data_IF_094535896112
#
_entry.id   IF_094535896112
#
_cell.length_a   1.000
_cell.length_b   1.000
_cell.length_c   1.000
_cell.angle_alpha   90.00
_cell.angle_beta   90.00
_cell.angle_gamma   90.00
#
_symmetry.space_group_name_H-M   'P 1'
#
loop_
_entity.id
_entity.type
_entity.pdbx_description
1 polymer ?
#
# COMPACT_ATOMS: atom_id res chain seq x y z
N UNK A 1 -27.29 -16.13 -12.72
CA UNK A 1 -26.25 -17.52 -12.48
C UNK A 1 -27.17 -17.89 -10.94
N UNK A 2 -26.66 -19.16 -10.43
CA UNK A 2 -26.65 -20.07 -9.62
C UNK A 2 -25.49 -19.41 -8.66
N UNK A 3 -25.44 -19.81 -7.57
CA UNK A 3 -24.62 -19.52 -6.10
C UNK A 3 -23.31 -20.42 -6.77
N UNK A 4 -23.65 -21.34 -7.05
CA UNK A 4 -22.75 -22.40 -7.70
C UNK A 4 -22.03 -21.61 -9.09
N UNK A 5 -22.83 -21.48 -9.61
CA UNK A 5 -22.21 -20.76 -10.88
C UNK A 5 -21.51 -19.03 -10.34
N UNK A 6 -21.70 -18.48 -9.35
CA UNK A 6 -20.97 -17.62 -9.08
C UNK A 6 -20.04 -17.87 -8.51
N UNK A 7 -19.71 -18.57 -7.70
CA UNK A 7 -18.57 -18.97 -7.28
C UNK A 7 -17.16 -19.76 -8.08
N UNK A 8 -17.62 -20.52 -9.16
CA UNK A 8 -16.99 -21.05 -9.97
C UNK A 8 -16.31 -19.69 -10.75
N UNK A 9 -17.27 -18.73 -11.01
CA UNK A 9 -17.16 -17.66 -11.91
C UNK A 9 -15.86 -16.77 -11.30
N UNK A 10 -15.68 -16.54 -9.85
CA UNK A 10 -15.27 -15.81 -9.10
C UNK A 10 -13.73 -17.16 -9.18
N UNK A 11 -13.45 -18.23 -9.43
CA UNK A 11 -12.16 -18.86 -9.03
C UNK A 11 -11.84 -18.69 -10.90
N UNK A 12 -13.04 -18.69 -11.87
CA UNK A 12 -12.00 -18.52 -13.62
C UNK A 12 -11.93 -17.14 -13.24
N UNK A 13 -12.21 -16.02 -12.33
CA UNK A 13 -11.67 -14.51 -12.46
C UNK A 13 -9.73 -14.64 -12.33
N UNK A 14 -9.85 -15.15 -11.24
CA UNK A 14 -8.52 -15.65 -10.56
C UNK A 14 -7.32 -16.52 -12.14
N UNK A 15 -8.07 -17.11 -12.57
CA UNK A 15 -7.29 -18.46 -13.27
C UNK A 15 -7.03 -17.75 -14.45
N UNK A 16 -8.01 -16.31 -15.01
CA UNK A 16 -8.05 -16.01 -16.30
C UNK A 16 -6.93 -15.12 -16.23
N UNK A 17 -6.87 -13.91 -14.78
CA UNK A 17 -5.78 -12.85 -14.64
C UNK A 17 -4.46 -13.20 -14.34
N UNK A 18 -4.28 -14.73 -13.73
CA UNK A 18 -2.84 -15.23 -13.86
C UNK A 18 -2.28 -15.73 -15.43
N UNK A 19 -3.46 -16.19 -16.07
CA UNK A 19 -2.90 -16.31 -17.16
C UNK A 19 -2.84 -15.28 -18.39
N UNK A 20 -3.07 -13.98 -17.61
CA UNK A 20 -2.92 -12.63 -18.64
C UNK A 20 -4.12 -12.34 -19.64
N UNK A 21 -5.27 -13.23 -19.70
CA UNK A 21 -6.29 -12.88 -19.87
C UNK A 21 -7.09 -11.92 -19.77
N UNK A 22 -6.71 -10.53 -19.65
CA UNK A 22 -7.19 -9.65 -19.23
C UNK A 22 -8.74 -9.12 -19.50
N UNK A 23 -9.00 -8.94 -21.36
CA UNK A 23 -10.05 -9.25 -21.67
C UNK A 23 -11.25 -9.97 -21.08
N UNK A 24 -10.51 -11.30 -20.76
CA UNK A 24 -11.68 -12.09 -20.84
C UNK A 24 -12.08 -12.12 -18.68
N UNK A 25 -10.90 -11.35 -18.10
CA UNK A 25 -11.31 -11.13 -17.20
C UNK A 25 -12.41 -10.22 -16.81
N UNK A 26 -11.99 -8.84 -17.65
CA UNK A 26 -12.92 -7.79 -17.67
C UNK A 26 -14.57 -8.10 -18.18
N UNK A 27 -14.69 -8.76 -18.81
CA UNK A 27 -15.88 -9.33 -19.66
C UNK A 27 -16.53 -10.26 -18.75
N UNK A 28 -16.03 -11.12 -17.70
CA UNK A 28 -16.15 -12.06 -17.02
C UNK A 28 -16.83 -11.03 -15.91
N UNK A 29 -15.96 -10.23 -15.22
CA UNK A 29 -16.48 -9.75 -13.77
C UNK A 29 -17.06 -8.90 -14.19
N UNK A 30 -17.57 -7.94 -15.33
CA UNK A 30 -18.82 -7.42 -15.80
C UNK A 30 -20.06 -7.97 -15.32
N UNK A 31 -19.85 -9.74 -16.51
CA UNK A 31 -21.14 -10.31 -16.12
C UNK A 31 -21.42 -10.90 -14.39
N UNK A 32 -20.79 -11.20 -14.07
CA UNK A 32 -20.61 -11.09 -12.40
C UNK A 32 -21.19 -9.94 -11.58
N UNK A 33 -20.58 -8.48 -11.87
CA UNK A 33 -20.98 -8.19 -11.51
C UNK A 33 -22.33 -7.31 -11.35
N UNK A 34 -22.87 -7.74 -13.25
CA UNK A 34 -24.16 -7.43 -13.47
C UNK A 34 -25.31 -7.89 -12.40
N UNK A 35 -24.97 -9.29 -12.60
CA UNK A 35 -25.73 -10.39 -11.61
C UNK A 35 -25.69 -10.53 -10.30
N UNK A 36 -24.77 -10.36 -9.44
CA UNK A 36 -24.96 -10.18 -7.93
C UNK A 36 -25.52 -8.76 -7.92
N UNK A 37 -25.55 -7.56 -8.13
CA UNK A 37 -25.78 -6.43 -8.38
C UNK A 37 -27.44 -6.57 -7.95
N UNK A 38 -28.05 -7.49 -8.69
CA UNK A 38 -29.48 -8.36 -8.74
C UNK A 38 -30.01 -8.93 -7.68
N UNK A 39 -29.03 -9.53 -7.34
CA UNK A 39 -28.67 -10.84 -6.19
C UNK A 39 -29.06 -10.27 -4.90
N UNK A 40 -29.62 -11.72 -3.99
CA UNK A 40 -29.42 -11.37 -2.76
C UNK A 40 -28.37 -11.28 -1.46
N UNK A 41 -27.66 -9.64 -1.51
CA UNK A 41 -26.22 -9.67 -0.98
C UNK A 41 -26.22 -9.88 0.63
N UNK A 42 -27.50 -10.45 1.07
CA UNK A 42 -27.50 -11.31 2.68
C UNK A 42 -26.76 -12.52 2.22
N UNK A 43 -26.65 -13.45 1.06
CA UNK A 43 -25.83 -14.28 0.74
C UNK A 43 -24.20 -14.11 0.61
N UNK A 44 -24.00 -14.49 1.38
CA UNK A 44 -22.16 -14.78 1.68
C UNK A 44 -21.48 -14.38 0.41
N UNK A 45 -21.39 -16.11 -0.39
CA UNK A 45 -20.81 -16.28 -1.86
C UNK A 45 -21.61 -15.42 -3.04
N UNK A 46 -22.70 -14.66 -2.63
CA UNK A 46 -23.28 -13.36 -3.82
C UNK A 46 -21.86 -12.28 -3.65
N UNK A 47 -22.00 -11.87 -2.09
CA UNK A 47 -20.70 -10.59 -1.79
C UNK A 47 -19.24 -11.22 -2.04
N UNK A 48 -18.92 -12.03 -1.61
CA UNK A 48 -17.42 -12.66 -2.07
C UNK A 48 -17.54 -12.40 -3.35
N UNK A 49 -18.12 -13.62 -4.25
CA UNK A 49 -18.03 -13.52 -5.29
C UNK A 49 -18.15 -11.83 -6.53
N UNK A 50 -19.24 -10.97 -5.80
CA UNK A 50 -19.01 -9.73 -6.53
C UNK A 50 -17.36 -8.78 -6.20
N UNK A 51 -17.21 -9.23 -4.82
CA UNK A 51 -16.12 -8.44 -4.59
C UNK A 51 -14.86 -9.09 -5.36
N UNK A 52 -14.71 -10.20 -5.06
CA UNK A 52 -13.61 -10.91 -6.27
C UNK A 52 -13.92 -10.32 -7.55
N UNK A 53 -14.80 -10.42 -8.11
CA UNK A 53 -15.10 -9.90 -9.78
C UNK A 53 -15.24 -8.40 -9.69
N UNK A 54 -15.31 -7.34 -8.51
CA UNK A 54 -15.16 -6.16 -8.89
C UNK A 54 -13.70 -5.63 -8.61
N UNK A 55 -12.76 -6.40 -7.30
CA UNK A 55 -11.53 -5.88 -7.04
C UNK A 55 -10.65 -6.88 -8.87
N UNK A 56 -10.77 -8.23 -9.24
CA UNK A 56 -9.87 -8.54 -10.35
C UNK A 56 -10.29 -7.93 -11.41
N UNK A 57 -11.39 -7.27 -11.89
CA UNK A 57 -11.86 -6.13 -13.07
C UNK A 57 -10.28 -4.96 -12.33
N UNK A 58 -10.51 -4.68 -10.89
CA UNK A 58 -9.47 -3.60 -10.92
C UNK A 58 -8.47 -3.50 -11.03
N UNK A 59 -7.52 -4.81 -10.48
CA UNK A 59 -5.84 -4.92 -11.05
C UNK A 59 -5.82 -5.07 -12.78
N UNK A 60 -7.05 -5.70 -13.18
CA UNK A 60 -6.38 -5.60 -14.92
C UNK A 60 -6.09 -4.21 -15.58
N UNK A 61 -7.46 -3.60 -14.96
CA UNK A 61 -7.35 -2.11 -14.87
C UNK A 61 -5.97 -1.17 -14.57
N UNK A 62 -5.64 -2.03 -13.83
CA UNK A 62 -4.22 -1.10 -13.06
C UNK A 62 -3.11 -1.50 -13.66
N UNK A 63 -2.52 -3.16 -14.00
CA UNK A 63 -1.66 -3.27 -14.58
C UNK A 63 -2.12 -3.10 -16.60
N UNK A 64 -2.89 -2.77 -17.26
CA UNK A 64 -3.14 -1.61 -18.26
C UNK A 64 -2.93 -0.22 -18.19
N UNK A 65 -2.72 0.48 -17.28
CA UNK A 65 -2.67 1.72 -16.77
C UNK A 65 -3.75 2.61 -16.81
N UNK A 66 -5.04 2.04 -16.78
CA UNK A 66 -6.15 2.55 -16.91
C UNK A 66 -6.98 3.10 -15.67
N UNK A 67 -5.53 3.61 -14.54
CA UNK A 67 -5.59 4.41 -13.31
C UNK A 67 -6.89 4.63 -12.63
N UNK A 68 -7.98 5.52 -13.73
CA UNK A 68 -9.01 6.38 -13.34
C UNK A 68 -10.28 5.27 -13.05
N UNK A 69 -10.55 4.31 -14.30
CA UNK A 69 -11.24 3.06 -14.25
C UNK A 69 -10.79 2.03 -13.16
N UNK A 70 -9.25 1.67 -13.04
CA UNK A 70 -9.19 0.68 -11.73
C UNK A 70 -9.86 2.10 -10.63
N UNK A 71 -9.10 2.96 -10.14
CA UNK A 71 -9.44 3.48 -9.26
C UNK A 71 -11.13 3.95 -8.36
N UNK A 72 -11.97 3.65 -9.38
CA UNK A 72 -13.46 3.18 -9.35
C UNK A 72 -13.69 2.09 -9.24
N UNK A 73 -13.30 0.71 -9.75
CA UNK A 73 -13.61 -0.51 -10.22
C UNK A 73 -13.28 -0.75 -8.39
N UNK A 74 -11.64 -0.11 -7.88
CA UNK A 74 -11.48 -0.08 -6.29
C UNK A 74 -12.16 -0.10 -5.68
N UNK A 75 -12.93 1.05 -5.87
CA UNK A 75 -14.26 1.70 -5.03
C UNK A 75 -15.50 1.09 -4.77
N UNK A 76 -15.82 0.44 -5.90
CA UNK A 76 -16.93 -0.40 -6.07
C UNK A 76 -16.68 -1.84 -5.78
N UNK A 77 -15.36 -2.60 -5.26
CA UNK A 77 -14.93 -3.56 -5.08
C UNK A 77 -15.62 -3.09 -3.26
N UNK A 78 -14.76 -2.03 -2.37
CA UNK A 78 -14.81 -1.48 -1.05
C UNK A 78 -16.12 -1.31 -0.45
N UNK A 79 -16.83 -1.05 -1.95
CA UNK A 79 -18.50 -0.76 -1.25
C UNK A 79 -19.48 -1.96 -1.22
N UNK A 80 -18.72 -3.38 -1.45
CA UNK A 80 -19.62 -4.50 -1.53
C UNK A 80 -19.99 -4.36 -0.06
N UNK A 81 -21.14 -4.69 0.69
CA UNK A 81 -21.91 -4.93 1.73
C UNK A 81 -20.75 -5.82 2.72
N UNK A 82 -20.32 -5.83 3.62
CA UNK A 82 -19.66 -6.87 4.02
C UNK A 82 -20.41 -7.10 5.80
N UNK A 83 -20.10 -8.38 6.36
CA UNK A 83 -20.18 -8.64 7.79
C UNK A 83 -18.97 -8.16 8.89
N UNK A 84 -19.36 -7.03 9.25
CA UNK A 84 -18.45 -6.17 9.86
C UNK A 84 -17.48 -6.94 11.04
N UNK A 85 -17.76 -8.33 11.46
CA UNK A 85 -17.33 -9.18 12.15
C UNK A 85 -16.38 -10.16 11.71
N UNK A 86 -16.34 -10.42 10.28
CA UNK A 86 -15.63 -10.66 9.55
C UNK A 86 -14.25 -10.51 9.04
N UNK A 87 -13.17 -11.08 9.61
CA UNK A 87 -11.66 -10.46 9.34
C UNK A 87 -11.45 -10.58 8.14
N UNK A 88 -11.89 -11.69 7.26
CA UNK A 88 -11.04 -11.72 6.19
C UNK A 88 -12.03 -10.85 4.67
N UNK A 89 -13.18 -10.22 5.17
CA UNK A 89 -13.91 -9.31 4.59
C UNK A 89 -13.15 -7.51 5.16
N UNK A 90 -13.19 -7.44 6.54
CA UNK A 90 -12.38 -6.45 6.91
C UNK A 90 -11.03 -5.81 5.91
N UNK A 91 -9.98 -7.23 5.77
CA UNK A 91 -8.75 -6.97 4.95
C UNK A 91 -8.99 -7.06 3.75
N UNK A 92 -9.61 -7.57 2.83
CA UNK A 92 -10.29 -7.29 2.07
C UNK A 92 -11.15 -5.55 1.23
N UNK A 93 -12.02 -5.38 1.89
CA UNK A 93 -12.05 -3.77 1.93
C UNK A 93 -11.42 -3.03 2.17
N UNK A 94 -10.49 -3.44 3.08
CA UNK A 94 -9.25 -2.41 3.41
C UNK A 94 -8.51 -2.36 2.42
N UNK A 95 -7.91 -3.67 1.96
CA UNK A 95 -6.66 -3.41 0.35
C UNK A 95 -7.62 -2.88 -0.78
N UNK A 96 -8.76 -2.99 -0.96
CA UNK A 96 -9.23 -2.73 -2.19
C UNK A 96 -9.35 -0.85 -1.58
N UNK A 97 -9.66 -0.59 -0.40
CA UNK A 97 -9.49 1.16 -0.90
C UNK A 97 -7.99 1.46 -0.55
N UNK A 98 -7.05 0.98 0.05
CA UNK A 98 -5.56 1.33 -0.21
C UNK A 98 -5.31 1.12 -1.60
N UNK A 99 -5.67 0.31 -2.31
CA UNK A 99 -5.30 0.24 -3.96
C UNK A 99 -5.95 1.42 -4.57
N UNK A 100 -7.38 1.69 -4.05
CA UNK A 100 -7.99 3.06 -4.53
C UNK A 100 -7.68 4.02 -4.53
N UNK A 101 -7.19 4.69 -3.21
CA UNK A 101 -6.01 5.07 -2.89
C UNK A 101 -4.74 5.73 -3.44
N UNK A 102 -3.73 4.41 -3.69
CA UNK A 102 -2.42 4.35 -4.89
C UNK A 102 -2.85 4.87 -6.09
N UNK A 103 -4.07 4.45 -6.62
CA UNK A 103 -4.48 5.23 -8.06
C UNK A 103 -4.71 6.35 -8.39
N UNK A 104 -5.26 6.92 -7.15
CA UNK A 104 -5.37 8.47 -6.72
C UNK A 104 -4.37 9.03 -6.76
N UNK A 105 -3.18 8.59 -6.08
CA UNK A 105 -2.12 9.14 -6.15
C UNK A 105 -1.15 9.20 -7.30
N UNK A 106 -1.25 7.83 -7.76
CA UNK A 106 -0.47 8.00 -9.32
C UNK A 106 -0.80 9.16 -10.26
N UNK A 107 -2.56 9.18 -10.16
CA UNK A 107 -3.09 10.11 -11.27
C UNK A 107 -3.21 11.79 -10.51
N UNK A 108 -1.77 12.05 -9.88
CA UNK A 108 -1.86 13.52 -9.23
C UNK A 108 -3.45 13.72 -8.54
N UNK A 109 -3.91 12.88 -8.08
CA UNK A 109 -5.08 13.54 -7.11
C UNK A 109 -5.13 13.30 -5.59
N UNK A 110 -4.08 13.76 -4.80
CA UNK A 110 -3.67 13.92 -3.41
C UNK A 110 -4.63 14.28 -2.43
N UNK A 111 -5.88 14.64 -2.83
CA UNK A 111 -6.47 15.36 -1.86
C UNK A 111 -8.07 13.93 -1.95
N UNK A 112 -8.03 13.70 -3.16
CA UNK A 112 -8.90 12.34 -2.77
C UNK A 112 -8.64 10.96 -2.49
N UNK A 113 -7.02 11.01 -2.76
CA UNK A 113 -6.15 10.16 -1.56
C UNK A 113 -6.19 9.75 -0.24
N UNK A 114 -5.84 11.14 -0.24
CA UNK A 114 -5.93 11.85 1.90
C UNK A 114 -7.43 11.32 1.89
N UNK A 115 -8.71 11.46 1.74
CA UNK A 115 -9.81 11.25 1.67
C UNK A 115 -10.26 9.51 1.71
N UNK A 116 -9.52 8.55 0.68
CA UNK A 116 -9.63 7.24 1.07
C UNK A 116 -9.08 6.96 2.02
N UNK A 117 -7.80 7.02 2.04
CA UNK A 117 -7.19 7.02 3.35
C UNK A 117 -7.37 7.06 4.87
N UNK A 118 -7.61 8.14 4.98
CA UNK A 118 -8.31 8.77 6.12
C UNK A 118 -9.41 7.71 6.61
N UNK A 119 -10.38 7.61 5.69
CA UNK A 119 -11.78 5.94 6.09
C UNK A 119 -10.95 5.24 6.32
N UNK A 120 -9.92 4.51 5.63
CA UNK A 120 -9.24 3.35 6.15
C UNK A 120 -8.95 3.36 7.39
N UNK A 121 -7.97 4.65 8.14
CA UNK A 121 -7.36 4.51 9.57
C UNK A 121 -8.77 4.69 10.15
N UNK A 122 -9.96 5.82 9.88
CA UNK A 122 -10.61 5.67 10.70
C UNK A 122 -11.97 4.13 10.93
N UNK A 123 -12.28 3.65 9.55
CA UNK A 123 -12.93 2.27 9.63
C UNK A 123 -12.21 1.12 10.47
N UNK A 124 -10.43 1.01 9.95
CA UNK A 124 -9.98 0.08 10.68
C UNK A 124 -9.33 0.31 11.54
N UNK A 125 -8.61 1.23 11.99
CA UNK A 125 -7.62 1.66 13.14
C UNK A 125 -7.31 1.20 14.20
N UNK A 126 -8.22 0.35 14.56
CA UNK A 126 -8.37 -0.87 15.47
C UNK A 126 -8.94 -1.98 15.62
N UNK A 127 -8.14 -1.99 14.43
CA UNK A 127 -8.24 -3.66 14.25
C UNK A 127 -7.11 -4.74 14.84
N UNK A 128 -7.36 -5.73 15.56
CA UNK A 128 -6.52 -6.76 15.83
C UNK A 128 -5.95 -7.38 15.06
N UNK A 129 -6.58 -7.80 14.35
CA UNK A 129 -5.95 -9.09 12.85
C UNK A 129 -4.33 -8.66 12.29
N UNK A 130 -3.62 -9.16 11.88
CA UNK A 130 -2.36 -8.72 11.60
C UNK A 130 -2.63 -8.44 10.11
N UNK A 131 -3.52 -8.80 9.51
CA UNK A 131 -3.26 -8.81 7.78
C UNK A 131 -3.59 -7.32 7.68
N UNK A 132 -5.07 -6.96 8.42
CA UNK A 132 -5.87 -5.43 8.35
C UNK A 132 -4.85 -4.43 8.85
N UNK A 133 -4.30 -4.57 9.98
CA UNK A 133 -3.15 -3.89 10.67
C UNK A 133 -1.97 -3.58 9.46
N UNK A 134 -1.77 -4.15 8.79
CA UNK A 134 -1.00 -4.10 7.42
C UNK A 134 -0.92 -3.07 6.87
N UNK A 135 -2.74 -3.05 6.25
CA UNK A 135 -3.18 -2.36 5.64
C UNK A 135 -3.45 -1.17 6.07
N UNK A 136 -3.43 -0.63 7.57
CA UNK A 136 -4.00 0.62 7.67
C UNK A 136 -2.52 0.99 7.84
N UNK A 137 -1.19 -0.11 8.13
CA UNK A 137 -0.42 1.04 8.42
C UNK A 137 0.29 1.64 7.31
N UNK A 138 0.34 0.69 5.51
CA UNK A 138 0.61 0.75 4.94
C UNK A 138 -0.20 2.20 4.01
N UNK A 139 -1.71 2.35 4.32
CA UNK A 139 -2.55 3.50 4.35
C UNK A 139 -2.00 4.33 5.14
N UNK A 140 -1.74 4.88 6.04
CA UNK A 140 -1.34 5.69 6.97
C UNK A 140 0.70 6.36 6.14
N UNK A 141 1.08 5.36 5.88
CA UNK A 141 2.54 5.42 5.03
C UNK A 141 2.17 6.48 3.67
N UNK A 142 1.20 6.27 3.20
CA UNK A 142 1.24 6.89 1.97
C UNK A 142 0.51 7.92 2.42
N UNK A 143 -0.81 8.01 3.15
CA UNK A 143 -1.66 8.86 3.67
C UNK A 143 -0.20 10.69 3.91
N UNK A 144 1.04 9.93 4.61
CA UNK A 144 2.01 11.09 5.01
C UNK A 144 2.58 11.40 3.75
N UNK A 145 2.82 10.43 2.95
CA UNK A 145 3.36 10.95 1.62
C UNK A 145 2.52 11.76 0.76
N UNK A 146 0.88 11.66 0.69
CA UNK A 146 0.11 12.26 -0.20
C UNK A 146 0.14 13.65 1.15
N UNK A 147 0.42 14.17 2.13
CA UNK A 147 0.16 15.19 2.76
C UNK A 147 1.62 16.05 2.25
N UNK A 148 2.64 15.37 2.23
CA UNK A 148 4.01 16.33 1.48
C UNK A 148 3.49 16.67 -0.52
N UNK A 149 2.59 15.78 -0.88
CA UNK A 149 2.06 16.27 -2.21
C UNK A 149 1.28 17.49 -2.01
N UNK A 150 0.69 17.43 -1.32
CA UNK A 150 -0.63 18.91 -1.04
C UNK A 150 0.53 20.17 -0.18
N UNK A 151 1.59 19.52 0.07
CA UNK A 151 2.25 20.67 0.60
C UNK A 151 2.45 21.11 2.10
N UNK A 152 1.90 20.19 2.83
CA UNK A 152 1.52 19.80 4.64
C UNK A 152 2.62 19.15 5.08
N UNK A 153 4.26 19.08 4.72
CA UNK A 153 4.93 18.42 5.82
C UNK A 153 4.83 18.32 7.30
N UNK A 154 4.32 19.37 7.71
CA UNK A 154 3.99 19.18 9.00
C UNK A 154 3.07 17.82 9.46
N UNK A 155 2.27 17.73 8.81
CA UNK A 155 0.82 16.28 8.91
C UNK A 155 1.83 15.26 8.84
N UNK A 156 2.75 15.56 7.66
CA UNK A 156 3.12 14.29 7.17
C UNK A 156 4.13 13.97 8.02
N UNK A 157 5.09 14.59 8.44
CA UNK A 157 6.15 14.64 9.83
C UNK A 157 5.56 13.61 10.68
N UNK A 158 4.52 14.22 11.04
CA UNK A 158 3.48 13.76 12.57
C UNK A 158 3.44 12.00 12.26
N UNK A 159 2.49 12.23 11.21
CA UNK A 159 1.93 10.84 10.95
C UNK A 159 3.00 9.56 10.67
N UNK A 160 4.17 10.21 10.10
CA UNK A 160 5.72 9.08 9.88
C UNK A 160 6.01 9.08 11.49
N UNK A 161 5.92 10.05 12.45
CA UNK A 161 6.56 9.73 13.68
C UNK A 161 5.63 9.10 14.11
N UNK A 162 4.54 8.74 14.50
CA UNK A 162 3.30 7.95 15.33
C UNK A 162 3.56 6.69 14.55
N UNK A 163 4.19 6.52 13.16
CA UNK A 163 4.14 5.15 12.78
C UNK A 163 5.45 4.33 13.33
N UNK A 164 6.71 5.15 13.12
CA UNK A 164 8.01 4.57 13.62
C UNK A 164 8.25 4.17 15.02
N UNK A 165 7.35 4.94 16.20
CA UNK A 165 6.94 4.48 17.75
C UNK A 165 6.15 3.60 17.47
N UNK A 166 5.16 3.37 16.56
CA UNK A 166 4.71 2.29 16.60
C UNK A 166 4.94 0.76 15.99
N UNK A 167 5.32 0.67 15.46
CA UNK A 167 5.84 -0.38 14.23
C UNK A 167 6.88 -1.14 15.03
N UNK A 168 7.39 -2.29 14.88
CA UNK A 168 8.13 -3.12 15.48
C UNK A 168 9.01 -3.08 14.39
N UNK A 169 10.61 -2.88 13.83
CA UNK A 169 11.28 -3.03 12.91
C UNK A 169 11.78 -4.30 12.86
N UNK A 170 11.63 -5.41 13.84
CA UNK A 170 12.06 -6.62 13.84
C UNK A 170 11.08 -7.49 13.37
N UNK A 171 9.89 -7.32 13.27
CA UNK A 171 9.20 -7.98 11.89
C UNK A 171 9.06 -7.42 10.57
N UNK A 172 9.20 -8.37 9.64
CA UNK A 172 9.21 -8.45 8.47
C UNK A 172 8.57 -7.49 7.52
N UNK A 173 7.19 -7.70 8.10
CA UNK A 173 5.84 -6.67 7.09
C UNK A 173 5.39 -5.53 7.94
N UNK A 174 6.18 -5.06 9.57
CA UNK A 174 6.69 -4.12 9.96
C UNK A 174 7.57 -3.46 9.34
N UNK A 175 8.75 -3.94 9.47
CA UNK A 175 9.82 -3.35 9.27
C UNK A 175 10.11 -2.51 7.67
N UNK A 176 9.38 -2.83 6.84
CA UNK A 176 9.13 -2.05 5.41
C UNK A 176 8.62 -1.12 5.52
N UNK A 177 7.57 -0.64 6.35
CA UNK A 177 6.44 0.33 6.79
C UNK A 177 7.13 1.62 7.34
N UNK A 178 8.13 0.84 8.19
CA UNK A 178 8.84 1.64 9.50
C UNK A 178 9.70 2.17 8.99
N UNK A 179 10.71 1.48 7.83
CA UNK A 179 11.44 2.33 7.09
C UNK A 179 11.11 3.23 6.11
N UNK A 180 9.74 2.84 5.34
CA UNK A 180 8.79 4.22 4.57
C UNK A 180 9.16 5.22 5.64
N UNK A 181 8.43 5.11 6.57
CA UNK A 181 7.68 6.20 7.41
C UNK A 181 9.16 7.07 7.56
N UNK A 182 10.14 6.47 8.22
CA UNK A 182 11.45 6.80 8.01
C UNK A 182 11.79 7.94 6.87
N UNK A 183 11.54 7.60 5.41
CA UNK A 183 12.05 8.03 4.30
C UNK A 183 10.50 9.05 4.51
N UNK A 184 9.89 9.23 4.86
CA UNK A 184 8.92 9.96 4.82
C UNK A 184 9.16 11.48 5.80
N UNK A 185 9.71 10.73 7.01
CA UNK A 185 9.75 11.99 7.91
C UNK A 185 11.31 12.53 7.81
N UNK A 186 12.52 12.16 6.95
CA UNK A 186 13.19 12.77 6.34
C UNK A 186 12.60 13.96 5.11
N UNK A 187 11.80 13.31 4.21
CA UNK A 187 11.50 14.48 3.27
C UNK A 187 11.02 15.42 4.04
N UNK A 188 10.16 15.17 4.97
CA UNK A 188 9.08 16.08 5.47
C UNK A 188 10.12 17.24 6.48
N UNK A 189 11.09 16.58 7.15
CA UNK A 189 12.26 17.66 8.11
C UNK A 189 12.61 18.38 6.77
N UNK A 190 13.42 17.98 5.41
CA UNK A 190 13.92 19.07 4.65
C UNK A 190 13.14 20.38 4.21
N UNK A 191 11.60 19.37 4.14
CA UNK A 191 10.79 20.37 3.75
C UNK A 191 10.52 21.65 4.67
N UNK A 192 10.99 20.97 6.11
CA UNK A 192 10.67 22.27 7.09
C UNK A 192 11.95 23.33 7.05
N UNK A 193 13.03 22.81 6.86
CA UNK A 193 14.26 23.71 6.82
C UNK A 193 14.83 22.95 7.79
N UNK A 194 15.06 21.70 8.38
CA UNK A 194 15.73 21.01 9.27
C UNK A 194 16.31 19.47 8.40
N UNK A 195 17.22 19.57 8.01
CA UNK A 195 18.02 18.74 7.22
C UNK A 195 18.93 17.87 8.25
N UNK A 196 19.37 18.18 9.09
CA UNK A 196 19.86 17.34 9.93
C UNK A 196 19.46 16.34 10.80
N UNK A 197 17.76 16.95 11.35
CA UNK A 197 17.22 16.36 11.48
C UNK A 197 16.79 14.85 10.82
N UNK A 198 16.64 15.37 9.29
CA UNK A 198 16.65 13.82 8.86
C UNK A 198 17.56 13.51 8.31
N UNK A 199 18.80 13.32 8.32
CA UNK A 199 19.68 12.68 8.42
C UNK A 199 19.80 11.82 9.96
N UNK A 200 19.71 12.59 11.16
CA UNK A 200 19.39 11.87 12.23
C UNK A 200 18.54 10.60 12.27
N UNK A 201 17.11 10.80 11.33
CA UNK A 201 16.25 10.05 11.18
C UNK A 201 16.98 8.45 10.15
N UNK A 202 17.43 9.11 9.15
CA UNK A 202 17.30 8.18 8.64
C UNK A 202 18.59 7.28 8.72
N UNK A 203 19.54 7.50 9.25
CA UNK A 203 20.81 6.98 10.40
C UNK A 203 19.83 5.80 11.85
N UNK A 204 18.81 5.66 11.64
CA UNK A 204 18.13 4.86 12.39
C UNK A 204 18.12 3.56 11.83
N UNK A 205 17.92 3.60 10.26
CA UNK A 205 17.51 2.35 9.51
C UNK A 205 18.69 1.33 9.46
N UNK A 206 19.51 1.62 9.60
CA UNK A 206 21.02 0.36 10.60
C UNK A 206 20.48 -0.28 11.77
N UNK A 207 19.20 -0.06 12.32
CA UNK A 207 19.24 -1.23 13.13
C UNK A 207 18.81 -2.37 12.97
N UNK A 208 18.07 -2.65 11.90
CA UNK A 208 17.54 -3.65 10.84
C UNK A 208 18.22 -4.88 10.50
N UNK A 209 18.31 -5.89 11.35
CA UNK A 209 19.04 -7.02 11.11
C UNK A 209 18.32 -8.14 10.60
N UNK A 210 17.38 -8.02 9.60
CA UNK A 210 16.47 -8.80 8.57
C UNK A 210 17.21 -9.10 7.64
N UNK A 211 17.14 -10.41 6.81
CA UNK A 211 17.11 -11.10 6.03
C UNK A 211 15.64 -11.04 4.48
N UNK A 212 15.12 -10.00 4.47
CA UNK A 212 13.96 -9.70 3.95
C UNK A 212 14.08 -9.13 2.88
N UNK A 213 14.40 -9.47 1.07
CA UNK A 213 14.86 -8.59 0.10
C UNK A 213 13.78 -7.60 -0.16
N UNK A 214 12.59 -6.84 0.27
CA UNK A 214 12.21 -5.45 0.06
C UNK A 214 12.66 -5.10 1.80
N UNK A 215 12.58 -5.17 2.39
CA UNK A 215 13.25 -4.75 3.27
C UNK A 215 14.56 -4.10 3.26
N UNK A 216 15.60 -4.94 2.83
CA UNK A 216 16.86 -4.49 1.92
C UNK A 216 16.98 -3.35 1.12
N UNK A 217 15.74 -3.72 0.13
CA UNK A 217 15.60 -2.88 -1.17
C UNK A 217 15.61 -1.56 -0.27
N UNK A 218 14.48 -1.41 0.54
CA UNK A 218 14.09 0.02 1.51
C UNK A 218 15.02 0.90 2.23
N UNK A 219 15.89 -0.31 2.81
CA UNK A 219 16.90 0.11 3.57
C UNK A 219 18.37 0.51 2.70
N UNK A 220 18.93 0.12 1.58
CA UNK A 220 19.48 0.85 0.58
C UNK A 220 19.10 1.99 -0.02
N UNK A 221 17.61 2.50 -0.52
CA UNK A 221 17.10 3.70 -0.39
C UNK A 221 16.94 4.72 0.59
N UNK A 222 16.86 3.90 2.05
CA UNK A 222 16.98 5.12 3.15
C UNK A 222 18.44 5.66 3.20
N UNK A 223 19.88 5.06 2.84
CA UNK A 223 20.48 4.59 2.73
C UNK A 223 21.11 6.02 1.84
N UNK A 224 20.78 6.00 0.29
CA UNK A 224 20.64 6.87 -0.46
C UNK A 224 20.49 8.20 -0.36
N UNK A 225 18.82 8.01 0.46
CA UNK A 225 18.11 9.30 1.04
C UNK A 225 19.21 10.15 2.10
N UNK A 226 20.23 9.14 2.84
CA UNK A 226 20.46 10.13 3.94
C UNK A 226 22.11 10.42 2.97
N UNK A 227 22.76 10.08 2.12
CA UNK A 227 24.12 10.09 1.29
C UNK A 227 23.48 11.52 0.47
N UNK A 228 22.27 11.79 0.14
CA UNK A 228 21.84 13.00 -1.13
C UNK A 228 21.76 13.75 0.03
N UNK A 229 21.21 14.19 1.55
CA UNK A 229 21.45 15.08 2.52
C UNK A 229 22.38 15.36 2.74
N UNK A 230 23.62 14.37 3.31
CA UNK A 230 24.85 14.55 3.46
C UNK A 230 25.73 15.53 2.46
N UNK A 231 25.50 14.89 1.42
CA UNK A 231 26.10 15.67 0.33
C UNK A 231 25.70 17.11 0.26
N UNK A 232 24.04 17.47 0.16
CA UNK A 232 23.78 18.75 0.04
C UNK A 232 24.19 19.77 0.87
N UNK A 233 24.56 19.40 2.41
CA UNK A 233 24.74 19.74 3.56
C UNK A 233 26.75 19.81 3.56
N UNK A 234 27.16 19.38 2.61
CA UNK A 234 28.54 19.17 2.43
C UNK A 234 29.38 18.46 3.90
N UNK A 235 28.55 17.49 4.12
CA UNK A 235 29.18 16.65 5.75
C UNK A 235 29.62 15.64 4.64
N UNK A 236 30.68 14.81 5.52
CA UNK A 236 31.36 13.29 5.53
C UNK A 236 30.33 12.64 5.90
N UNK A 237 30.26 11.41 5.04
CA UNK A 237 29.54 10.05 5.69
C UNK A 237 28.52 9.72 4.01
N UNK A 238 28.35 10.31 3.42
CA UNK A 238 27.96 10.38 2.12
C UNK A 238 28.14 9.17 1.24
N UNK A 239 29.58 8.94 0.80
CA UNK A 239 30.41 7.58 -0.03
C UNK A 239 29.96 6.66 1.18
N UNK A 240 30.01 6.60 2.65
CA UNK A 240 29.65 5.21 3.41
C UNK A 240 28.05 5.19 2.97
N UNK A 241 27.31 5.71 3.44
CA UNK A 241 25.96 5.52 3.10
C UNK A 241 25.65 4.85 1.55
N UNK A 242 26.26 5.09 0.20
CA UNK A 242 26.34 4.51 -1.04
C UNK A 242 26.78 3.22 -0.75
N UNK A 243 27.94 2.98 -0.28
CA UNK A 243 28.79 1.49 -0.13
C UNK A 243 26.69 0.46 0.59
N UNK A 244 27.01 1.34 1.78
CA UNK A 244 25.78 0.62 2.70
C UNK A 244 24.77 0.19 1.71
N UNK A 245 24.45 1.24 1.09
CA UNK A 245 23.07 0.83 -0.12
C UNK A 245 23.57 -0.13 -1.36
N UNK A 246 24.79 0.21 -1.91
CA UNK A 246 25.43 -1.38 -2.42
C UNK A 246 25.35 -2.65 -1.83
N UNK A 247 25.76 -2.67 -0.64
CA UNK A 247 26.15 -4.14 -0.10
C UNK A 247 24.36 -4.74 0.33
N UNK A 248 23.61 -3.80 0.83
CA UNK A 248 21.63 -4.40 1.26
C UNK A 248 21.51 -4.64 -0.38
N UNK A 249 21.96 -4.22 -1.68
CA UNK A 249 20.90 -4.57 -2.33
C UNK A 249 21.80 -6.01 -3.00
N UNK A 250 23.31 -5.94 -3.38
CA UNK A 250 24.28 -7.06 -3.17
C UNK A 250 24.07 -8.13 -2.83
N UNK A 251 23.89 -8.01 -1.42
CA UNK A 251 23.08 -9.61 -0.72
C UNK A 251 21.61 -9.89 -1.36
N UNK A 252 20.94 -9.59 -2.48
CA UNK A 252 20.00 -9.76 -3.04
C UNK A 252 20.43 -11.46 -4.20
N UNK A 253 21.71 -11.56 -4.28
CA UNK A 253 22.49 -11.84 -5.65
C UNK A 253 22.92 -13.20 -5.07
N UNK A 254 22.93 -13.68 -4.28
CA UNK A 254 23.69 -14.87 -3.21
C UNK A 254 22.91 -15.92 -3.11
N UNK A 255 21.63 -15.87 -3.82
CA UNK A 255 20.82 -16.79 -3.76
C UNK A 255 19.74 -17.31 -4.82
N UNK A 256 20.49 -16.86 -5.87
CA UNK A 256 20.11 -17.51 -7.36
C UNK A 256 20.86 -18.68 -8.08
#
# INVERSE_FOLDING_TARGET
MSTTELRSAADRLIELHEAGEYEAVLELADEVSAIADGGDVADAVVRESLFIARFQRAMVLTERGDLQSAAQAYADAAAVPTDPDDPDQRHEIAMAMLHQGMCLDALDEPQQALAVYDRIVQRFGVADDPVTRDQVARARVNRAASHLNVGDPTSALQEAQELIDLLDPTVPLEAEQWVMARRIAAAALQALDRPQDAVTILAGVGVIDLDDPTVREQQAQAHLDRAQVLADLDEPGAAEDARQAADAIAGSDLLI
#
